data_IF_577316903577
#
_entry.id   IF_577316903577
#
_cell.length_a   1.000
_cell.length_b   1.000
_cell.length_c   1.000
_cell.angle_alpha   90.00
_cell.angle_beta   90.00
_cell.angle_gamma   90.00
#
_symmetry.space_group_name_H-M   'P 1'
#
loop_
_entity.id
_entity.type
_entity.pdbx_description
1 polymer ?
#
# COMPACT_ATOMS: atom_id res chain seq x y z
N UNK A 1 48.97 -33.54 -49.33
CA UNK A 1 48.54 -33.92 -48.22
C UNK A 1 49.67 -33.31 -46.81
N UNK A 2 48.59 -32.29 -46.32
CA UNK A 2 47.22 -31.86 -45.78
C UNK A 2 47.17 -30.04 -45.92
N UNK A 3 46.40 -29.39 -46.16
CA UNK A 3 46.52 -28.25 -45.05
C UNK A 3 46.06 -28.06 -43.75
N UNK A 4 46.44 -27.27 -42.93
CA UNK A 4 46.17 -26.68 -41.52
C UNK A 4 45.91 -25.22 -41.57
N UNK A 5 45.35 -24.30 -41.67
CA UNK A 5 44.99 -23.42 -41.60
C UNK A 5 44.44 -23.36 -40.31
N UNK A 6 44.80 -22.51 -39.54
CA UNK A 6 44.25 -21.81 -38.02
C UNK A 6 44.12 -20.24 -37.93
N UNK A 7 42.85 -20.06 -38.16
CA UNK A 7 42.33 -18.56 -38.10
C UNK A 7 42.40 -17.56 -36.93
N UNK A 8 43.04 -16.65 -37.14
CA UNK A 8 42.99 -15.66 -35.84
C UNK A 8 41.63 -14.65 -35.80
N UNK A 9 40.83 -15.51 -34.59
CA UNK A 9 39.65 -14.67 -34.50
C UNK A 9 39.89 -13.64 -33.16
N UNK A 10 40.52 -12.37 -33.35
CA UNK A 10 40.09 -11.27 -32.27
C UNK A 10 38.79 -11.42 -32.16
N UNK A 11 38.25 -11.70 -30.40
CA UNK A 11 36.81 -11.57 -29.85
C UNK A 11 37.01 -10.53 -29.51
N UNK A 12 35.93 -9.36 -29.93
CA UNK A 12 35.41 -8.03 -29.24
C UNK A 12 34.44 -8.00 -28.35
N UNK A 13 34.81 -8.39 -27.24
CA UNK A 13 33.79 -8.31 -26.31
C UNK A 13 32.90 -7.06 -26.31
N UNK A 14 31.40 -7.15 -26.92
CA UNK A 14 30.61 -5.84 -26.49
C UNK A 14 30.10 -6.59 -24.79
N UNK A 15 30.44 -6.00 -24.13
CA UNK A 15 29.69 -5.51 -22.90
C UNK A 15 28.56 -5.07 -22.70
N UNK A 16 27.35 -5.55 -23.07
CA UNK A 16 25.95 -5.38 -22.72
C UNK A 16 25.78 -5.05 -21.50
N UNK A 17 25.75 -3.37 -20.73
CA UNK A 17 25.25 -3.05 -19.78
C UNK A 17 23.89 -3.73 -19.42
N UNK A 18 23.42 -4.44 -18.97
CA UNK A 18 21.83 -4.52 -18.78
C UNK A 18 21.83 -3.25 -17.50
N UNK A 19 20.62 -2.26 -17.60
CA UNK A 19 20.47 -1.36 -16.57
C UNK A 19 19.14 -2.58 -16.00
N UNK A 20 18.81 -2.42 -14.95
CA UNK A 20 18.19 -2.94 -13.55
C UNK A 20 16.66 -2.12 -14.36
N UNK A 21 16.46 -2.86 -14.65
CA UNK A 21 14.75 -2.22 -14.39
C UNK A 21 13.94 -2.36 -13.42
N UNK A 22 14.45 -1.28 -12.59
CA UNK A 22 13.35 -0.95 -11.68
C UNK A 22 12.21 -0.89 -11.94
N UNK A 23 11.00 -1.98 -11.75
CA UNK A 23 9.82 -1.81 -11.65
C UNK A 23 9.38 -1.37 -10.17
N UNK A 24 8.38 0.19 -11.01
CA UNK A 24 7.66 0.78 -9.64
C UNK A 24 7.14 -0.75 -8.70
N UNK A 25 7.28 -0.71 -7.53
CA UNK A 25 6.49 -1.42 -6.67
C UNK A 25 5.53 -1.22 -6.32
N UNK A 26 4.37 -2.05 -6.73
CA UNK A 26 2.84 -2.39 -6.95
C UNK A 26 2.45 -1.50 -5.97
N UNK A 27 3.03 -1.72 -4.64
CA UNK A 27 2.59 -1.16 -3.24
C UNK A 27 2.46 0.85 -3.65
N UNK A 28 3.47 0.84 -4.18
CA UNK A 28 3.68 2.30 -4.26
C UNK A 28 2.67 3.29 -4.88
N UNK A 29 2.14 2.24 -5.87
CA UNK A 29 0.73 2.82 -6.37
C UNK A 29 -0.37 3.87 -5.52
N UNK A 30 0.16 3.31 -4.40
CA UNK A 30 -1.31 3.62 -3.36
C UNK A 30 -0.89 4.67 -2.56
N UNK A 31 1.00 4.79 -2.45
CA UNK A 31 1.17 5.51 -1.42
C UNK A 31 0.60 7.28 -1.73
N UNK A 32 0.70 8.22 -0.92
CA UNK A 32 -0.27 9.60 -0.87
C UNK A 32 -0.94 9.59 0.53
N UNK A 33 -1.42 10.93 0.39
CA UNK A 33 -2.63 11.27 1.48
C UNK A 33 -4.00 10.57 1.26
N UNK A 34 -5.01 10.11 1.84
CA UNK A 34 -5.69 9.47 1.97
C UNK A 34 -6.87 10.16 2.67
N UNK A 35 -8.22 10.37 2.53
CA UNK A 35 -9.10 10.76 3.67
C UNK A 35 -9.76 9.47 3.56
N UNK A 36 -10.32 8.76 5.00
CA UNK A 36 -10.86 8.18 5.03
C UNK A 36 -12.48 7.94 6.13
N UNK A 37 -13.60 7.66 5.66
CA UNK A 37 -14.92 7.96 6.23
C UNK A 37 -15.53 6.66 6.67
N UNK A 38 -15.94 7.21 7.92
CA UNK A 38 -15.80 5.81 9.00
C UNK A 38 -17.61 5.90 8.93
N UNK A 39 -18.13 4.86 8.81
CA UNK A 39 -19.42 4.47 9.39
C UNK A 39 -19.67 3.43 9.85
N UNK A 40 -20.68 3.10 10.68
CA UNK A 40 -20.83 2.70 11.72
C UNK A 40 -22.77 2.73 11.72
N UNK A 41 -23.10 1.27 11.80
CA UNK A 41 -25.05 1.47 12.50
C UNK A 41 -25.57 1.71 13.46
N UNK A 42 -24.35 1.27 15.18
CA UNK A 42 -24.32 1.58 16.03
C UNK A 42 -24.00 3.13 16.26
N UNK A 43 -24.90 3.76 16.34
CA UNK A 43 -24.82 5.65 17.31
C UNK A 43 -23.97 5.57 17.90
N UNK A 44 -23.04 4.43 18.80
CA UNK A 44 -22.72 4.73 20.19
C UNK A 44 -20.98 4.26 19.93
N UNK A 45 -20.67 4.25 18.54
CA UNK A 45 -19.37 3.92 17.84
C UNK A 45 -18.96 5.24 16.98
N UNK A 46 -19.29 6.54 17.24
CA UNK A 46 -19.37 7.40 16.54
C UNK A 46 -19.53 7.15 15.20
N UNK A 47 -20.44 6.56 14.32
CA UNK A 47 -20.56 7.14 12.84
C UNK A 47 -20.43 8.21 12.63
N UNK A 48 -19.39 8.21 11.12
CA UNK A 48 -19.30 9.79 10.45
C UNK A 48 -17.73 9.91 10.74
N UNK A 49 -16.91 9.26 11.47
CA UNK A 49 -15.69 9.91 12.18
C UNK A 49 -15.41 9.75 10.47
N UNK A 50 -13.78 10.86 10.41
CA UNK A 50 -13.22 11.00 9.19
C UNK A 50 -11.90 11.34 9.90
N UNK A 51 -10.79 9.93 9.02
CA UNK A 51 -9.06 10.29 9.47
C UNK A 51 -8.72 10.44 8.68
N UNK A 52 -7.33 11.33 8.23
CA UNK A 52 -6.52 11.75 7.17
C UNK A 52 -5.08 10.51 7.55
N UNK A 53 -4.89 9.33 6.51
CA UNK A 53 -4.20 8.71 6.68
C UNK A 53 -2.89 8.72 5.26
N UNK A 54 -1.35 8.59 5.35
CA UNK A 54 -0.69 8.66 4.77
C UNK A 54 -0.17 7.40 4.44
N UNK A 55 -0.20 6.86 3.13
CA UNK A 55 0.55 5.69 2.44
C UNK A 55 2.25 6.03 2.24
N UNK A 56 3.43 5.03 2.30
CA UNK A 56 4.64 5.01 1.58
C UNK A 56 4.68 3.88 1.89
N UNK A 57 5.19 3.31 0.47
CA UNK A 57 5.65 2.30 0.08
C UNK A 57 5.00 1.02 0.77
N UNK A 58 3.42 1.34 0.89
CA UNK A 58 2.67 0.31 1.13
C UNK A 58 2.75 0.32 2.74
N UNK A 59 3.72 1.22 3.65
CA UNK A 59 3.21 1.39 4.80
C UNK A 59 2.07 2.54 5.03
N UNK A 60 0.99 2.39 6.14
CA UNK A 60 0.22 3.08 6.36
C UNK A 60 0.31 3.39 7.94
N UNK A 61 0.77 4.76 7.75
CA UNK A 61 0.94 5.84 8.80
C UNK A 61 -0.29 6.94 9.18
N UNK A 62 -0.64 7.22 10.23
CA UNK A 62 -1.54 8.54 10.69
C UNK A 62 -0.95 9.65 10.41
N UNK A 63 -1.59 10.92 9.94
CA UNK A 63 -1.23 12.19 9.72
C UNK A 63 -1.73 12.96 11.04
N UNK A 64 -2.72 12.67 12.03
CA UNK A 64 -3.11 12.98 13.42
C UNK A 64 -2.40 12.38 14.58
N UNK A 65 -2.06 13.72 15.65
CA UNK A 65 -1.73 13.37 16.82
C UNK A 65 -3.01 12.06 17.91
N UNK A 66 -4.01 12.35 17.00
CA UNK A 66 -5.09 12.22 18.11
C UNK A 66 -5.26 10.52 17.74
N UNK A 67 -5.01 9.97 17.04
CA UNK A 67 -5.57 8.71 16.11
C UNK A 67 -3.65 8.36 15.93
N UNK A 68 -3.22 7.24 16.03
CA UNK A 68 -2.74 6.71 15.56
C UNK A 68 -3.27 5.19 14.34
N UNK A 69 -2.51 5.35 13.43
CA UNK A 69 -2.65 4.24 12.33
C UNK A 69 -1.54 3.62 12.22
N UNK A 70 -1.26 2.42 12.17
CA UNK A 70 -0.51 1.12 11.47
C UNK A 70 -0.83 -0.07 10.63
N UNK A 71 -0.47 -0.17 9.50
CA UNK A 71 -0.67 -1.41 8.45
C UNK A 71 0.27 -1.18 7.36
N UNK A 72 -0.73 -1.76 6.25
CA UNK A 72 -0.04 -1.94 5.44
C UNK A 72 -0.49 -2.15 4.14
N UNK A 73 -1.02 -1.71 3.04
CA UNK A 73 -0.89 -2.46 1.42
C UNK A 73 -0.58 -3.13 0.90
N UNK A 74 -0.97 -4.32 0.48
CA UNK A 74 -0.39 -5.25 -0.45
C UNK A 74 -0.56 -4.71 -1.40
N UNK A 75 0.74 -5.31 -2.74
CA UNK A 75 0.87 -4.63 -4.38
C UNK A 75 -0.53 -4.73 -5.04
N UNK A 76 -1.22 -5.93 -4.84
CA UNK A 76 -2.98 -6.11 -5.48
C UNK A 76 -4.08 -5.31 -4.61
N UNK A 77 -3.81 -3.84 -4.08
CA UNK A 77 -4.61 -2.86 -3.02
C UNK A 77 -4.93 -3.28 -2.04
N UNK A 78 -4.89 -5.05 -1.29
CA UNK A 78 -5.62 -5.53 -0.57
C UNK A 78 -4.62 -4.43 0.87
N UNK A 79 -5.42 -3.88 1.97
CA UNK A 79 -5.65 -3.05 2.77
C UNK A 79 -5.58 -3.45 4.38
N UNK A 80 -4.63 -3.86 5.25
CA UNK A 80 -5.20 -3.70 6.37
C UNK A 80 -4.54 -3.12 7.48
N UNK A 81 -5.06 -2.35 8.35
CA UNK A 81 -4.81 -1.17 9.11
C UNK A 81 -5.21 -1.50 10.66
N UNK A 82 -4.17 -1.10 11.63
CA UNK A 82 -5.06 -1.01 13.02
C UNK A 82 -5.08 0.67 13.21
N UNK A 83 -6.65 0.92 13.59
CA UNK A 83 -6.15 2.49 14.38
C UNK A 83 -6.46 2.10 15.92
N UNK A 84 -5.78 3.26 16.71
CA UNK A 84 -5.86 3.16 18.11
C UNK A 84 -6.05 5.04 17.93
N UNK A 85 -6.97 5.27 19.07
CA UNK A 85 -6.59 6.53 19.69
C UNK A 85 -7.14 6.50 21.47
N UNK A 86 -6.56 6.91 22.33
CA UNK A 86 -6.07 6.68 23.73
C UNK A 86 -6.25 4.83 24.13
N UNK A 87 -7.34 4.59 24.48
CA UNK A 87 -7.89 2.90 24.92
C UNK A 87 -8.59 2.17 23.89
N UNK A 88 -9.15 2.99 22.67
CA UNK A 88 -10.11 2.23 22.00
C UNK A 88 -8.85 1.93 21.09
N UNK A 89 -9.13 0.61 20.16
CA UNK A 89 -8.88 0.09 19.14
C UNK A 89 -9.38 -0.66 18.13
N UNK A 90 -9.64 -0.54 16.86
CA UNK A 90 -10.22 -0.73 15.90
C UNK A 90 -9.25 -1.22 14.70
N UNK A 91 -9.62 -2.29 13.79
CA UNK A 91 -9.20 -2.76 12.64
C UNK A 91 -9.80 -2.90 11.66
N UNK A 92 -9.40 -2.70 10.70
CA UNK A 92 -9.66 -2.06 9.58
C UNK A 92 -9.27 -3.13 7.96
N UNK A 93 -9.91 -4.11 7.46
CA UNK A 93 -9.79 -4.84 6.31
C UNK A 93 -10.44 -3.77 4.76
N UNK A 94 -9.80 -4.10 3.55
CA UNK A 94 -10.05 -3.95 2.93
C UNK A 94 -10.01 -3.50 1.55
N UNK A 95 -9.49 -3.02 0.21
CA UNK A 95 -9.54 -3.01 -1.07
C UNK A 95 -9.15 -1.64 -1.36
N UNK A 96 -8.48 -1.07 -1.78
CA UNK A 96 -8.07 0.48 -2.82
C UNK A 96 -7.64 0.03 -4.21
N UNK A 97 -7.89 0.87 -4.78
CA UNK A 97 -8.54 0.49 -6.24
C UNK A 97 -8.61 2.60 -7.18
N UNK A 98 -7.00 2.77 -7.32
CA UNK A 98 -6.31 3.98 -8.09
C UNK A 98 -6.56 4.62 -6.66
N UNK A 99 -7.69 5.14 -7.17
CA UNK A 99 -7.48 7.17 -6.15
C UNK A 99 -9.01 6.85 -5.06
N UNK A 100 -9.58 5.45 -4.88
CA UNK A 100 -10.66 5.43 -3.66
C UNK A 100 -10.68 3.97 -3.23
N UNK A 101 -10.98 3.40 -2.50
CA UNK A 101 -11.58 2.24 -1.39
C UNK A 101 -12.09 2.26 -0.62
N UNK A 102 -12.89 0.67 -0.07
CA UNK A 102 -13.27 0.60 1.17
C UNK A 102 -13.37 -0.72 1.63
N UNK A 103 -13.91 -1.12 2.26
CA UNK A 103 -13.64 -2.16 3.45
C UNK A 103 -14.66 -2.02 4.52
N UNK A 104 -14.35 -3.02 5.76
CA UNK A 104 -15.01 -3.02 6.87
C UNK A 104 -13.81 -2.90 8.01
N UNK A 105 -14.62 -2.43 8.95
CA UNK A 105 -13.89 -2.48 10.36
C UNK A 105 -14.21 -3.09 11.18
N UNK A 106 -13.52 -3.76 12.65
CA UNK A 106 -14.21 -4.03 13.84
C UNK A 106 -13.25 -3.30 14.94
N UNK A 107 -13.24 -2.89 16.30
CA UNK A 107 -13.08 -2.18 17.33
C UNK A 107 -13.78 -3.50 18.49
N UNK A 108 -13.59 -3.05 19.68
CA UNK A 108 -14.61 -4.41 20.66
C UNK A 108 -15.65 -4.50 20.64
N UNK A 109 -16.59 -3.69 20.13
CA UNK A 109 -17.88 -3.15 20.61
C UNK A 109 -18.50 -2.58 19.44
N UNK A 110 -17.82 -2.46 18.55
CA UNK A 110 -17.95 -1.70 16.92
C UNK A 110 -18.00 -2.24 15.81
N UNK A 111 -18.51 -2.00 14.90
CA UNK A 111 -18.12 -2.48 13.61
C UNK A 111 -18.93 -1.78 12.37
N UNK A 112 -18.07 -1.48 11.14
CA UNK A 112 -19.40 -1.24 10.42
C UNK A 112 -18.15 -1.19 9.58
N UNK A 113 -18.68 -0.03 7.89
CA UNK A 113 -17.85 0.28 6.94
C UNK A 113 -17.22 1.16 6.64
N UNK A 114 -16.00 1.22 6.11
CA UNK A 114 -15.46 2.60 5.53
C UNK A 114 -15.27 2.67 4.12
N UNK A 115 -14.81 3.68 3.46
CA UNK A 115 -14.67 4.51 2.53
C UNK A 115 -13.83 5.25 1.98
N UNK A 116 -12.63 5.17 1.25
CA UNK A 116 -11.67 6.49 0.99
C UNK A 116 -11.38 6.56 0.24
N UNK A 117 -10.70 7.86 -0.01
CA UNK A 117 -10.57 8.96 -1.03
C UNK A 117 -9.22 9.50 -0.99
N UNK A 118 -8.29 9.25 -2.20
CA UNK A 118 -6.83 10.03 -2.41
C UNK A 118 -6.99 11.62 -2.45
N UNK A 119 -6.45 12.05 -1.31
CA UNK A 119 -6.47 13.98 -1.69
C UNK A 119 -5.19 14.20 -2.40
#
# INVERSE_FOLDING_TARGET
>A
MAHFRKVIVTARILALVALPVATPAAAATFDGTWNVQIASSNSACNAGASVSIGISNGQVASNSSMVAASGRVADAGNISVTLTSGIKRAVGFGHLSGTSGSGIWRGALCSGTWVAQRI
#
